data_IF_152151427115
#
_entry.id   IF_152151427115
#
_cell.length_a   1.000
_cell.length_b   1.000
_cell.length_c   1.000
_cell.angle_alpha   90.00
_cell.angle_beta   90.00
_cell.angle_gamma   90.00
#
_symmetry.space_group_name_H-M   'P 1'
#
loop_
_entity.id
_entity.type
_entity.pdbx_description
1 polymer ?
#
# COMPACT_ATOMS: atom_id res chain seq x y z
N UNK A 1 -17.96 -8.75 -11.60
CA UNK A 1 -18.37 -7.52 -11.85
C UNK A 1 -18.80 -7.04 -10.62
N UNK A 2 -18.34 -5.72 -10.01
CA UNK A 2 -18.89 -5.50 -8.96
C UNK A 2 -19.03 -4.10 -9.24
N UNK A 3 -20.55 -3.88 -9.62
CA UNK A 3 -21.12 -2.83 -9.51
C UNK A 3 -21.05 -1.98 -8.50
N UNK A 4 -20.32 -0.84 -8.37
CA UNK A 4 -21.20 0.21 -7.56
C UNK A 4 -20.63 0.98 -8.43
N UNK A 5 -21.26 2.30 -8.87
CA UNK A 5 -21.87 3.67 -8.97
C UNK A 5 -20.04 4.22 -9.10
N UNK A 6 -19.82 4.77 -10.18
CA UNK A 6 -19.05 6.05 -10.33
C UNK A 6 -19.16 6.73 -9.18
N UNK A 7 -18.28 6.68 -7.94
CA UNK A 7 -18.96 8.00 -7.09
C UNK A 7 -18.09 8.77 -7.10
N UNK A 8 -18.63 10.25 -6.14
CA UNK A 8 -18.31 11.31 -6.39
C UNK A 8 -16.67 11.49 -6.72
N UNK A 9 -16.05 10.56 -5.57
CA UNK A 9 -14.34 11.01 -5.80
C UNK A 9 -14.54 10.61 -7.65
N UNK A 10 -14.95 9.21 -8.06
CA UNK A 10 -14.51 9.11 -9.22
C UNK A 10 -14.47 10.04 -10.29
N UNK A 11 -15.82 10.24 -10.13
CA UNK A 11 -16.78 11.28 -11.21
C UNK A 11 -15.44 12.57 -11.22
N UNK A 12 -15.31 13.14 -9.82
CA UNK A 12 -14.03 14.02 -10.07
C UNK A 12 -12.84 13.70 -10.30
N UNK A 13 -12.04 12.86 -10.02
CA UNK A 13 -10.97 12.13 -10.59
C UNK A 13 -10.89 12.33 -11.87
N UNK A 14 -11.41 11.91 -12.48
CA UNK A 14 -12.26 11.85 -14.32
C UNK A 14 -12.21 13.21 -14.67
N UNK A 15 -12.97 14.17 -13.94
CA UNK A 15 -12.63 15.55 -14.27
C UNK A 15 -11.38 16.44 -13.98
N UNK A 16 -10.62 15.70 -13.14
CA UNK A 16 -9.05 16.50 -13.11
C UNK A 16 -8.48 15.78 -13.72
N UNK A 17 -8.24 14.55 -14.33
CA UNK A 17 -7.49 13.51 -15.40
C UNK A 17 -6.43 13.16 -14.12
N UNK A 18 -6.85 12.72 -13.07
CA UNK A 18 -6.39 11.98 -12.12
C UNK A 18 -6.46 10.73 -11.88
N UNK A 19 -6.32 9.89 -11.81
CA UNK A 19 -6.52 8.48 -11.15
C UNK A 19 -7.06 8.37 -9.54
N UNK A 20 -8.34 7.96 -9.86
CA UNK A 20 -9.10 7.77 -8.33
C UNK A 20 -7.85 7.21 -6.94
N UNK A 21 -7.22 6.38 -7.28
CA UNK A 21 -6.25 6.06 -5.96
C UNK A 21 -5.18 7.05 -5.73
N UNK A 22 -4.96 8.15 -6.30
CA UNK A 22 -4.00 8.89 -6.70
C UNK A 22 -4.46 10.03 -5.86
N UNK A 23 -5.71 10.63 -5.93
CA UNK A 23 -6.92 11.12 -5.25
C UNK A 23 -6.99 11.09 -4.28
N UNK A 24 -7.81 9.84 -3.96
CA UNK A 24 -7.41 9.37 -2.04
C UNK A 24 -6.77 9.38 -1.03
N UNK A 25 -5.38 9.10 -2.22
CA UNK A 25 -3.96 9.21 -1.63
C UNK A 25 -3.89 10.61 -1.04
N UNK A 26 -3.95 11.70 -2.20
CA UNK A 26 -3.79 13.46 -1.65
C UNK A 26 -4.61 13.65 -0.26
N UNK A 27 -5.93 13.12 -0.40
CA UNK A 27 -7.11 13.56 0.50
C UNK A 27 -6.87 12.93 1.75
N UNK A 28 -5.90 11.48 1.99
CA UNK A 28 -5.87 11.34 3.30
C UNK A 28 -4.64 12.13 3.59
N UNK A 29 -3.58 12.25 3.18
CA UNK A 29 -2.81 13.21 3.25
C UNK A 29 -3.05 14.54 4.10
N UNK A 30 -3.65 14.94 3.12
CA UNK A 30 -4.41 16.50 3.73
C UNK A 30 -5.29 16.51 5.11
N UNK A 31 -5.90 15.08 4.91
CA UNK A 31 -6.85 14.76 6.08
C UNK A 31 -5.88 14.63 7.66
N UNK A 32 -4.61 14.08 7.17
CA UNK A 32 -3.61 14.40 8.57
C UNK A 32 -3.49 15.84 9.38
N UNK A 33 -3.66 16.77 8.49
CA UNK A 33 -3.21 17.95 9.25
C UNK A 33 -4.74 18.11 10.40
N UNK A 34 -5.79 18.30 9.91
CA UNK A 34 -7.11 18.71 11.09
C UNK A 34 -6.87 17.48 12.03
N UNK A 35 -6.60 16.13 11.65
CA UNK A 35 -6.28 15.18 12.73
C UNK A 35 -5.11 15.47 13.71
N UNK A 36 -4.27 15.84 13.54
CA UNK A 36 -3.02 16.49 13.87
C UNK A 36 -3.35 17.42 14.69
N UNK A 37 -4.02 18.58 14.26
CA UNK A 37 -5.03 19.52 15.19
C UNK A 37 -5.98 18.90 16.39
N UNK A 38 -6.68 17.82 15.97
CA UNK A 38 -7.27 17.10 17.24
C UNK A 38 -6.27 16.77 17.80
N UNK A 39 -5.34 15.78 17.57
CA UNK A 39 -4.47 15.29 18.52
C UNK A 39 -4.21 16.51 19.77
N UNK A 40 -3.86 17.28 18.89
CA UNK A 40 -2.89 18.41 19.59
C UNK A 40 -3.67 19.28 20.08
N UNK A 41 -4.99 19.54 20.42
CA UNK A 41 -6.23 20.26 20.92
C UNK A 41 -6.50 19.47 22.18
N UNK A 42 -7.05 18.33 21.74
CA UNK A 42 -7.77 17.34 22.80
C UNK A 42 -7.05 15.68 23.75
N UNK A 43 -5.63 15.57 22.97
CA UNK A 43 -4.99 14.58 23.66
C UNK A 43 -3.43 14.56 23.75
N UNK A 44 -2.98 16.37 23.20
CA UNK A 44 -1.50 16.29 23.79
C UNK A 44 -1.76 16.69 25.49
N UNK A 45 -0.57 15.97 25.91
CA UNK A 45 -0.23 15.99 27.46
C UNK A 45 -1.47 15.09 28.12
N UNK A 46 -2.37 14.12 27.55
CA UNK A 46 -3.08 13.05 27.94
C UNK A 46 -2.38 11.57 28.11
N UNK A 47 -2.75 10.94 28.53
CA UNK A 47 -2.19 9.37 28.81
C UNK A 47 -2.01 8.63 27.22
N UNK A 48 -0.79 8.59 26.98
CA UNK A 48 -0.34 7.85 26.36
C UNK A 48 -0.75 7.06 25.86
N UNK A 49 -1.34 6.02 26.09
CA UNK A 49 -2.61 4.79 25.83
C UNK A 49 -3.58 5.33 24.72
N UNK A 50 -4.05 6.32 25.03
CA UNK A 50 -5.29 7.24 23.99
C UNK A 50 -4.42 7.60 23.20
N UNK A 51 -3.38 8.15 23.34
CA UNK A 51 -3.06 9.09 21.94
C UNK A 51 -2.32 7.95 20.99
N UNK A 52 -1.86 6.51 21.45
CA UNK A 52 -1.49 5.91 20.64
C UNK A 52 -3.06 5.23 19.79
N UNK A 53 -3.98 4.93 20.56
CA UNK A 53 -5.44 4.55 20.35
C UNK A 53 -6.02 5.17 19.06
N UNK A 54 -5.88 6.67 19.41
CA UNK A 54 -6.20 7.38 18.39
C UNK A 54 -5.20 7.48 16.97
N UNK A 55 -3.87 7.28 16.83
CA UNK A 55 -3.57 7.10 15.79
C UNK A 55 -3.32 5.78 15.25
N UNK A 56 -3.64 4.61 15.70
CA UNK A 56 -3.97 3.08 15.43
C UNK A 56 -5.70 3.54 14.33
N UNK A 57 -6.15 3.87 15.20
CA UNK A 57 -8.01 3.93 14.68
C UNK A 57 -7.86 5.12 13.70
N UNK A 58 -7.20 6.34 13.64
CA UNK A 58 -7.46 7.16 12.92
C UNK A 58 -6.61 6.94 11.51
N UNK A 59 -5.05 6.11 11.92
CA UNK A 59 -3.89 5.68 10.55
C UNK A 59 -5.01 4.75 10.09
N UNK A 60 -5.43 3.51 10.93
CA UNK A 60 -6.13 2.39 10.09
C UNK A 60 -7.49 2.93 9.58
N UNK A 61 -8.15 4.00 9.68
CA UNK A 61 -9.33 4.15 8.71
C UNK A 61 -9.08 4.53 7.59
N UNK A 62 -8.25 5.88 7.46
CA UNK A 62 -7.52 6.09 6.52
C UNK A 62 -6.83 5.28 5.55
N UNK A 63 -5.72 4.34 6.09
CA UNK A 63 -5.50 3.25 4.98
C UNK A 63 -6.32 2.51 4.53
N UNK A 64 -7.62 1.99 5.33
CA UNK A 64 -8.52 1.02 4.28
C UNK A 64 -8.95 1.64 3.65
N UNK A 65 -9.49 3.11 3.65
CA UNK A 65 -9.88 4.24 2.58
C UNK A 65 -9.27 3.97 1.16
N UNK A 66 -8.04 3.89 1.77
CA UNK A 66 -6.96 4.22 0.65
C UNK A 66 -6.62 2.58 -0.30
N UNK A 67 -6.28 1.55 0.65
CA UNK A 67 -6.09 0.45 0.06
C UNK A 67 -7.24 -0.74 0.57
N UNK A 68 -8.61 -0.51 0.91
CA UNK A 68 -9.55 -1.69 1.27
C UNK A 68 -8.69 -2.86 1.96
N UNK A 69 -8.61 -4.50 1.37
CA UNK A 69 -8.50 -5.39 2.40
C UNK A 69 -7.42 -5.31 2.24
N UNK A 70 -6.79 -4.90 1.23
CA UNK A 70 -4.96 -4.94 1.18
C UNK A 70 -3.91 -4.59 2.30
N UNK A 71 -4.87 -3.30 2.67
CA UNK A 71 -4.37 -3.54 4.24
C UNK A 71 -3.77 -4.18 5.31
N UNK A 72 -4.28 -5.87 5.36
CA UNK A 72 -4.08 -6.97 5.72
C UNK A 72 -2.05 -7.00 5.87
N UNK A 73 -1.88 -6.94 4.60
CA UNK A 73 -0.58 -6.68 4.56
C UNK A 73 0.92 -6.18 5.33
N UNK A 74 -0.07 -4.85 5.39
CA UNK A 74 0.97 -3.87 6.51
C UNK A 74 0.59 -4.56 7.64
N UNK A 75 -0.36 -4.45 8.50
CA UNK A 75 -0.87 -5.31 9.73
C UNK A 75 -0.03 -6.93 10.25
N UNK A 76 -0.20 -7.91 8.58
CA UNK A 76 0.95 -9.02 9.00
C UNK A 76 2.45 -8.69 9.07
N UNK A 77 2.64 -7.65 8.38
CA UNK A 77 4.00 -7.23 8.55
C UNK A 77 4.67 -6.77 9.62
N UNK A 78 3.48 -5.87 10.36
CA UNK A 78 3.98 -5.42 12.04
C UNK A 78 3.48 -6.15 13.17
N UNK A 79 3.29 -7.55 12.46
CA UNK A 79 2.78 -8.70 13.53
C UNK A 79 4.12 -9.32 13.48
N UNK A 80 4.44 -10.11 12.18
CA UNK A 80 5.98 -10.35 12.27
C UNK A 80 6.57 -9.78 12.58
N UNK A 81 6.94 -8.36 12.14
CA UNK A 81 8.50 -7.93 12.98
C UNK A 81 8.06 -7.50 14.57
N UNK A 82 6.92 -8.05 14.87
CA UNK A 82 7.06 -7.69 16.84
C UNK A 82 7.39 -9.24 17.17
N UNK A 83 6.94 -9.53 16.39
CA UNK A 83 6.91 -11.68 17.26
C UNK A 83 9.09 -11.73 16.98
N UNK A 84 9.30 -11.24 15.62
CA UNK A 84 10.73 -11.53 15.46
C UNK A 84 11.40 -10.29 16.83
N UNK A 85 10.92 -9.59 17.31
CA UNK A 85 11.76 -8.49 18.26
C UNK A 85 11.50 -9.35 19.57
N UNK A 86 10.37 -9.66 19.82
CA UNK A 86 9.99 -11.15 21.26
C UNK A 86 11.15 -11.88 21.03
N UNK A 87 11.01 -12.95 19.98
CA UNK A 87 11.73 -13.91 19.90
C UNK A 87 13.42 -13.59 19.99
N UNK A 88 14.33 -12.78 19.07
CA UNK A 88 15.43 -12.29 18.64
C UNK A 88 15.91 -11.56 19.58
N UNK A 89 15.17 -10.44 20.33
CA UNK A 89 15.60 -9.29 20.87
C UNK A 89 16.44 -8.47 20.30
N UNK A 90 16.85 -7.33 20.78
CA UNK A 90 18.06 -6.40 20.04
C UNK A 90 19.57 -7.15 19.61
N UNK A 91 19.49 -8.30 19.11
CA UNK A 91 20.06 -8.78 18.33
C UNK A 91 20.09 -8.32 16.49
N UNK A 92 22.11 -8.23 16.17
CA UNK A 92 21.86 -8.10 14.84
C UNK A 92 20.89 -8.92 14.08
N UNK A 93 20.86 -10.42 14.45
CA UNK A 93 20.29 -11.44 13.79
C UNK A 93 18.24 -10.72 14.04
N UNK A 94 18.05 -10.15 14.31
CA UNK A 94 16.60 -10.10 14.91
C UNK A 94 16.33 -8.48 13.43
N UNK A 95 17.54 -7.53 13.42
CA UNK A 95 17.47 -7.05 12.10
C UNK A 95 17.77 -7.45 10.61
N UNK A 96 18.95 -8.24 10.56
CA UNK A 96 18.51 -9.28 9.26
C UNK A 96 17.30 -9.98 9.14
N UNK A 97 16.93 -10.75 9.85
CA UNK A 97 15.28 -11.03 9.32
C UNK A 97 14.97 -10.37 8.90
N UNK A 98 14.46 -9.25 10.20
CA UNK A 98 13.46 -8.52 9.76
C UNK A 98 13.71 -7.71 8.77
N UNK A 99 14.83 -6.96 7.96
CA UNK A 99 15.15 -7.04 6.50
C UNK A 99 15.02 -7.83 5.49
N UNK A 100 15.48 -8.66 5.65
CA UNK A 100 15.23 -10.34 4.54
C UNK A 100 13.41 -10.21 4.10
N UNK A 101 12.78 -10.41 5.51
CA UNK A 101 11.48 -10.66 5.64
C UNK A 101 10.60 -9.54 4.82
N UNK A 102 10.89 -8.62 5.13
CA UNK A 102 10.12 -7.05 4.84
C UNK A 102 10.51 -6.63 3.52
N UNK A 103 11.61 -7.07 2.94
CA UNK A 103 12.25 -6.50 1.25
C UNK A 103 11.32 -7.90 0.44
N UNK A 104 11.67 -9.21 0.85
CA UNK A 104 11.29 -10.19 0.19
C UNK A 104 9.04 -10.14 -0.14
N UNK A 105 8.93 -9.83 1.41
CA UNK A 105 7.56 -10.08 1.42
C UNK A 105 6.89 -8.60 0.20
N UNK A 106 8.04 -7.50 0.21
CA UNK A 106 7.22 -6.46 -1.09
C UNK A 106 7.68 -6.84 -2.73
N UNK A 107 8.53 -7.75 -2.95
CA UNK A 107 9.34 -8.16 -3.94
C UNK A 107 8.01 -8.97 -4.47
N UNK A 108 7.15 -10.13 -3.06
CA UNK A 108 6.44 -11.20 -3.74
C UNK A 108 5.05 -10.85 -4.22
N UNK A 109 4.66 -9.53 -4.35
CA UNK A 109 3.98 -8.66 -5.05
C UNK A 109 3.73 -9.04 -6.53
N UNK A 110 5.19 -8.26 -6.88
CA UNK A 110 5.33 -8.34 -8.52
C UNK A 110 5.59 -9.71 -8.97
N UNK A 111 6.14 -10.78 -8.37
CA UNK A 111 6.15 -12.30 -8.32
C UNK A 111 5.09 -12.98 -8.78
N UNK A 112 3.85 -12.62 -8.09
CA UNK A 112 2.68 -13.08 -7.87
C UNK A 112 2.24 -12.45 -9.08
N UNK A 113 2.15 -11.11 -9.57
CA UNK A 113 1.82 -10.53 -10.74
C UNK A 113 2.08 -11.32 -11.64
N UNK A 114 3.63 -11.82 -11.86
CA UNK A 114 4.36 -12.50 -12.85
C UNK A 114 3.59 -13.98 -12.91
N UNK A 115 3.21 -14.63 -11.99
CA UNK A 115 3.09 -15.72 -11.75
C UNK A 115 1.28 -15.93 -12.55
N UNK A 116 0.97 -14.95 -12.05
CA UNK A 116 -1.06 -14.93 -12.33
C UNK A 116 -0.93 -15.01 -13.83
N UNK A 117 -0.12 -13.80 -14.72
CA UNK A 117 -0.08 -14.02 -15.96
C UNK A 117 0.35 -14.83 -16.41
N UNK A 118 0.75 -16.33 -16.43
CA UNK A 118 0.97 -17.96 -16.52
C UNK A 118 -0.13 -18.47 -16.45
N UNK A 119 -1.18 -18.09 -15.38
CA UNK A 119 -2.21 -19.21 -15.41
C UNK A 119 -3.20 -18.77 -16.49
N UNK A 120 -4.38 -19.71 -16.71
CA UNK A 120 -5.41 -19.25 -17.48
C UNK A 120 -6.45 -18.58 -16.58
N UNK A 121 -6.53 -17.78 -17.37
CA UNK A 121 -7.56 -16.57 -16.74
C UNK A 121 -8.90 -17.25 -16.63
N UNK A 122 -9.15 -18.31 -16.64
CA UNK A 122 -9.99 -18.74 -16.15
C UNK A 122 -10.56 -19.11 -14.44
N UNK A 123 -9.36 -19.41 -13.97
CA UNK A 123 -9.18 -19.65 -12.93
C UNK A 123 -8.57 -18.38 -11.76
N UNK A 124 -8.33 -17.34 -12.70
CA UNK A 124 -7.78 -16.31 -11.98
C UNK A 124 -9.13 -15.33 -11.20
N UNK A 125 -8.90 -14.69 -9.55
CA UNK A 125 -9.78 -13.74 -9.83
C UNK A 125 -10.23 -12.52 -10.47
N UNK A 126 -11.19 -11.69 -10.56
CA UNK A 126 -11.30 -10.24 -11.35
C UNK A 126 -10.16 -9.25 -11.22
N UNK A 127 -9.72 -9.43 -10.37
CA UNK A 127 -8.54 -8.50 -9.86
C UNK A 127 -7.25 -8.84 -10.18
N UNK A 128 -6.68 -9.93 -9.74
CA UNK A 128 -5.44 -10.85 -10.46
C UNK A 128 -5.69 -10.88 -12.27
N UNK A 129 -7.07 -10.78 -12.96
CA UNK A 129 -6.53 -10.82 -14.00
C UNK A 129 -6.43 -9.26 -14.76
N UNK A 130 -6.51 -8.18 -13.53
CA UNK A 130 -6.35 -6.93 -14.23
C UNK A 130 -4.65 -6.50 -14.07
N UNK A 131 -4.38 -7.12 -12.74
CA UNK A 131 -2.84 -6.82 -12.56
C UNK A 131 -1.39 -7.84 -13.11
N UNK A 132 -2.55 -8.68 -13.95
CA UNK A 132 -1.68 -9.97 -14.30
C UNK A 132 -0.61 -9.84 -15.40
N UNK A 133 1.01 -9.91 -15.28
CA UNK A 133 2.31 -9.61 -15.80
C UNK A 133 2.05 -10.98 -16.80
N UNK A 134 2.22 -10.65 -18.24
CA UNK A 134 2.44 -11.59 -19.65
C UNK A 134 3.95 -11.59 -19.72
N UNK A 135 4.67 -10.58 -19.57
CA UNK A 135 6.02 -10.44 -19.86
C UNK A 135 6.66 -9.84 -18.66
N UNK A 136 8.07 -10.56 -18.23
CA UNK A 136 9.24 -10.28 -17.18
C UNK A 136 9.60 -9.06 -17.53
N UNK A 137 9.41 -8.02 -16.79
CA UNK A 137 10.50 -6.79 -16.54
C UNK A 137 11.28 -6.76 -16.40
N UNK A 138 12.24 -6.06 -17.00
CA UNK A 138 13.61 -5.89 -17.12
C UNK A 138 13.95 -4.95 -15.20
N UNK A 139 15.26 -5.42 -15.53
CA UNK A 139 15.99 -4.69 -14.15
C UNK A 139 15.58 -3.20 -14.66
N UNK A 140 15.22 -2.77 -15.67
CA UNK A 140 15.21 -0.83 -15.63
C UNK A 140 14.13 -0.48 -15.63
N UNK A 141 13.11 -1.64 -16.05
CA UNK A 141 11.91 -1.22 -15.27
C UNK A 141 11.39 -1.58 -13.95
N UNK A 142 12.18 -2.83 -13.17
CA UNK A 142 11.89 -2.79 -11.84
C UNK A 142 12.70 -1.94 -10.87
N UNK A 143 13.36 -1.53 -11.39
CA UNK A 143 14.19 -0.29 -10.60
C UNK A 143 13.59 0.86 -11.03
N UNK A 144 12.87 1.45 -12.16
CA UNK A 144 12.15 2.59 -12.44
C UNK A 144 10.54 2.38 -11.55
N UNK A 145 10.43 1.69 -11.59
CA UNK A 145 8.83 1.14 -10.48
C UNK A 145 9.21 1.49 -9.20
N UNK A 146 10.30 0.62 -8.78
CA UNK A 146 10.92 0.97 -7.07
C UNK A 146 11.01 3.00 -6.59
N UNK A 147 11.55 3.50 -7.68
CA UNK A 147 12.28 4.35 -7.66
C UNK A 147 11.20 5.80 -8.16
N UNK A 148 9.68 5.21 -8.48
CA UNK A 148 8.72 6.09 -9.58
C UNK A 148 8.28 6.99 -8.35
N UNK A 149 8.32 8.66 -8.74
CA UNK A 149 8.11 9.82 -7.48
C UNK A 149 6.98 9.26 -7.00
N UNK A 150 6.21 8.95 -7.40
CA UNK A 150 4.45 8.67 -7.22
C UNK A 150 4.48 7.07 -6.20
N UNK A 151 4.92 6.22 -5.99
CA UNK A 151 5.64 5.78 -5.68
C UNK A 151 6.79 5.74 -4.64
N UNK A 152 7.77 6.45 -4.70
CA UNK A 152 9.12 6.46 -4.01
C UNK A 152 8.42 6.81 -2.32
N UNK A 153 8.04 7.91 -2.20
CA UNK A 153 7.50 8.68 -0.92
C UNK A 153 6.99 7.68 -0.29
N UNK A 154 5.98 6.88 -0.59
CA UNK A 154 4.90 6.02 0.12
C UNK A 154 5.19 4.07 -0.01
N UNK A 155 6.25 4.03 -0.44
CA UNK A 155 6.59 2.62 -1.21
C UNK A 155 5.80 2.39 -2.80
N UNK A 156 6.05 1.39 -3.28
CA UNK A 156 5.36 1.11 -4.72
C UNK A 156 3.88 0.58 -4.41
N UNK A 157 3.04 1.37 -4.52
CA UNK A 157 1.78 1.19 -3.77
C UNK A 157 0.77 0.51 -4.51
N UNK A 158 1.50 0.62 -5.97
CA UNK A 158 0.27 0.69 -7.52
C UNK A 158 1.26 -1.07 -8.10
N UNK A 159 0.56 -1.83 -8.71
CA UNK A 159 0.77 -3.19 -9.53
C UNK A 159 1.53 -2.63 -10.43
N UNK A 160 2.73 -3.31 -10.71
CA UNK A 160 3.85 -2.95 -11.85
C UNK A 160 3.16 -2.84 -13.11
N UNK A 161 2.17 -3.54 -13.34
CA UNK A 161 1.29 -3.68 -14.99
C UNK A 161 1.00 -2.53 -14.99
N UNK A 162 0.39 -1.18 -13.82
CA UNK A 162 -0.08 0.17 -13.73
C UNK A 162 1.05 0.79 -14.17
N UNK A 163 2.40 0.97 -14.05
CA UNK A 163 3.33 1.24 -14.34
C UNK A 163 3.90 1.24 -15.68
N UNK A 164 4.07 0.01 -16.02
CA UNK A 164 4.08 -0.11 -16.98
C UNK A 164 3.63 0.57 -18.56
N UNK A 165 2.16 0.21 -18.12
CA UNK A 165 1.05 0.82 -18.92
C UNK A 165 1.06 2.75 -18.76
N UNK A 166 1.43 3.18 -17.94
CA UNK A 166 2.04 4.50 -17.81
C UNK A 166 3.20 5.03 -18.55
N UNK A 167 4.39 4.57 -18.34
CA UNK A 167 5.87 4.18 -19.09
C UNK A 167 5.60 4.54 -20.46
N UNK A 168 5.00 3.44 -20.99
CA UNK A 168 4.74 3.06 -22.56
C UNK A 168 4.04 4.13 -23.60
N UNK A 169 3.65 5.41 -22.82
CA UNK A 169 2.88 6.41 -23.81
C UNK A 169 2.86 5.90 -25.27
#
# INVERSE_FOLDING_TARGET
>A
MSEETGGIITKFSESIGVTEPALKLILTVFAGYPLALVHRKYLYGKEVSLQHLFFILTGFSLGYWNYGSNMYHCVFTIFFTYCTLLLLKGTAISVAVTFVFSFLYLLIGVAYDYYDGHQPLDTLSADSKKVALQKRPSLLELFGHSFFPAAFIVGPQFPMKRYLEFSQL
#
